data_IF_853237259148
#
_entry.id   IF_853237259148
#
_cell.length_a   1.000
_cell.length_b   1.000
_cell.length_c   1.000
_cell.angle_alpha   90.00
_cell.angle_beta   90.00
_cell.angle_gamma   90.00
#
_symmetry.space_group_name_H-M   'P 1'
#
loop_
_entity.id
_entity.type
_entity.pdbx_description
1 polymer ?
#
# COMPACT_ATOMS: atom_id res chain seq x y z
N UNK A 1 -30.89 -78.85 -1.05
CA UNK A 1 -31.15 -78.62 -3.16
C UNK A 1 -30.59 -77.58 -3.74
N UNK A 2 -30.09 -78.21 -4.74
CA UNK A 2 -29.42 -76.73 -5.45
C UNK A 2 -30.79 -76.12 -6.37
N UNK A 3 -30.45 -74.72 -6.86
CA UNK A 3 -30.15 -74.83 -8.05
C UNK A 3 -29.34 -73.24 -8.42
N UNK A 4 -28.21 -73.39 -9.01
CA UNK A 4 -27.84 -72.29 -9.79
C UNK A 4 -28.23 -71.72 -10.87
N UNK A 5 -27.96 -70.62 -10.99
CA UNK A 5 -27.52 -69.93 -12.87
C UNK A 5 -27.21 -68.10 -12.65
N UNK A 6 -25.63 -68.27 -12.66
CA UNK A 6 -25.14 -67.34 -13.13
C UNK A 6 -25.36 -66.20 -14.22
N UNK A 7 -24.50 -65.03 -14.03
CA UNK A 7 -24.97 -64.19 -15.80
C UNK A 7 -23.67 -63.36 -15.45
N UNK A 8 -22.99 -62.86 -15.97
CA UNK A 8 -22.14 -62.62 -16.27
C UNK A 8 -21.95 -60.74 -16.74
N UNK A 9 -20.60 -60.48 -17.01
CA UNK A 9 -20.11 -59.09 -16.74
C UNK A 9 -21.17 -58.17 -18.22
N UNK A 10 -21.04 -56.53 -17.36
CA UNK A 10 -20.90 -55.96 -18.10
C UNK A 10 -20.65 -54.34 -17.34
N UNK A 11 -19.84 -54.16 -18.00
CA UNK A 11 -18.71 -52.90 -17.50
C UNK A 11 -19.46 -51.71 -18.21
N UNK A 12 -20.22 -50.91 -17.52
CA UNK A 12 -20.87 -49.59 -18.00
C UNK A 12 -20.38 -48.45 -17.62
N UNK A 13 -19.58 -48.04 -18.67
CA UNK A 13 -19.04 -46.91 -18.74
C UNK A 13 -19.78 -45.37 -18.51
N UNK A 14 -19.76 -44.69 -17.16
CA UNK A 14 -20.64 -43.49 -17.05
C UNK A 14 -20.64 -42.27 -18.25
N UNK A 15 -20.95 -42.03 -18.84
CA UNK A 15 -20.64 -40.55 -19.89
C UNK A 15 -20.72 -39.42 -19.38
N UNK A 16 -20.11 -38.48 -19.45
CA UNK A 16 -20.25 -37.11 -19.49
C UNK A 16 -20.08 -36.36 -18.51
N UNK A 17 -18.83 -35.66 -18.07
CA UNK A 17 -18.99 -34.79 -17.05
C UNK A 17 -18.44 -33.52 -18.07
N UNK A 18 -19.76 -32.80 -18.52
CA UNK A 18 -19.44 -31.46 -18.92
C UNK A 18 -19.41 -30.54 -17.53
N UNK A 19 -18.16 -30.19 -17.28
CA UNK A 19 -17.74 -29.24 -16.75
C UNK A 19 -17.64 -28.05 -17.38
N UNK A 20 -18.85 -27.34 -16.68
CA UNK A 20 -18.99 -25.70 -17.03
C UNK A 20 -17.23 -25.34 -16.99
N UNK A 21 -16.99 -25.04 -18.14
CA UNK A 21 -15.84 -23.86 -17.91
C UNK A 21 -15.98 -22.94 -17.26
N UNK A 22 -15.27 -22.70 -16.44
CA UNK A 22 -15.04 -21.41 -15.51
C UNK A 22 -13.93 -21.02 -16.24
N UNK A 23 -14.33 -19.90 -16.72
CA UNK A 23 -12.96 -18.70 -16.70
C UNK A 23 -12.24 -18.12 -16.03
N UNK A 24 -11.86 -19.00 -14.99
CA UNK A 24 -10.83 -18.76 -14.33
C UNK A 24 -9.88 -17.88 -14.88
N UNK A 25 -9.48 -16.39 -13.73
CA UNK A 25 -8.68 -15.25 -14.59
C UNK A 25 -7.55 -16.13 -15.19
N UNK A 26 -6.60 -15.37 -15.76
CA UNK A 26 -5.34 -15.57 -16.31
C UNK A 26 -4.31 -15.31 -14.94
N UNK A 27 -4.27 -15.63 -14.15
CA UNK A 27 -3.43 -15.67 -13.19
C UNK A 27 -2.44 -16.88 -13.36
N UNK A 28 -1.17 -16.32 -14.08
CA UNK A 28 0.12 -16.80 -14.61
C UNK A 28 0.92 -16.20 -15.43
N UNK A 29 0.92 -15.35 -15.17
CA UNK A 29 2.01 -13.95 -16.13
C UNK A 29 3.31 -13.44 -15.10
N UNK A 30 4.40 -13.95 -15.22
CA UNK A 30 5.19 -13.05 -14.60
C UNK A 30 4.49 -11.97 -14.07
N UNK A 31 4.70 -11.17 -13.13
CA UNK A 31 4.38 -9.46 -12.78
C UNK A 31 5.35 -9.02 -13.12
N UNK A 32 5.40 -7.45 -13.49
CA UNK A 32 6.85 -6.96 -13.61
C UNK A 32 7.44 -6.78 -12.67
N UNK A 33 6.89 -6.86 -11.99
CA UNK A 33 7.45 -6.81 -10.03
C UNK A 33 8.19 -7.85 -9.41
N UNK A 34 7.81 -9.27 -9.98
CA UNK A 34 7.93 -10.82 -9.50
C UNK A 34 9.60 -10.52 -9.45
N UNK A 35 9.94 -10.04 -10.76
CA UNK A 35 11.29 -10.56 -10.70
C UNK A 35 12.84 -8.97 -10.08
N UNK A 36 11.75 -8.10 -9.60
CA UNK A 36 12.50 -7.18 -9.04
C UNK A 36 13.37 -6.84 -7.52
N UNK A 37 14.65 -7.24 -7.66
CA UNK A 37 15.25 -7.60 -6.75
C UNK A 37 16.18 -6.64 -6.24
N UNK A 38 15.53 -5.73 -5.30
CA UNK A 38 16.24 -4.60 -4.25
C UNK A 38 17.36 -5.42 -3.86
N UNK A 39 18.38 -3.81 -4.27
CA UNK A 39 19.68 -4.05 -3.74
C UNK A 39 19.72 -4.07 -1.76
N UNK A 40 20.59 -4.77 -1.22
CA UNK A 40 20.35 -5.23 -0.22
C UNK A 40 19.88 -3.99 1.14
N UNK A 41 20.46 -2.88 1.04
CA UNK A 41 20.06 -2.24 1.87
C UNK A 41 18.30 -1.87 2.11
N UNK A 42 17.73 -2.34 0.56
CA UNK A 42 15.90 -2.14 0.63
C UNK A 42 15.20 -3.25 0.53
N UNK A 43 16.56 -4.01 0.02
CA UNK A 43 15.76 -5.67 -0.19
C UNK A 43 15.78 -6.57 1.24
N UNK A 44 15.96 -6.56 2.58
CA UNK A 44 16.13 -6.61 3.50
C UNK A 44 14.93 -5.68 4.05
N UNK A 45 14.62 -4.78 3.81
CA UNK A 45 13.10 -4.46 4.08
C UNK A 45 11.75 -3.89 3.33
N UNK A 46 12.23 -5.21 2.07
CA UNK A 46 11.22 -5.27 1.55
C UNK A 46 10.19 -6.75 1.82
N UNK A 47 8.75 -6.28 1.83
CA UNK A 47 7.58 -7.36 2.09
C UNK A 47 7.00 -7.52 0.91
N UNK A 48 7.13 -8.56 0.37
CA UNK A 48 6.28 -9.34 -0.98
C UNK A 48 5.13 -9.68 0.08
N UNK A 49 4.32 -9.06 -0.05
CA UNK A 49 2.67 -9.88 0.01
C UNK A 49 2.53 -11.15 -0.95
N UNK A 50 2.19 -12.09 -0.64
CA UNK A 50 1.23 -13.39 -1.76
C UNK A 50 -0.45 -12.80 -1.88
N UNK A 51 -0.26 -12.52 -3.25
CA UNK A 51 -1.30 -11.65 -3.87
C UNK A 51 -2.24 -13.02 -3.88
N UNK A 52 -2.24 -14.03 -3.94
CA UNK A 52 -3.05 -15.37 -3.74
C UNK A 52 -3.92 -15.59 -2.39
N UNK A 53 -3.42 -15.08 -1.27
CA UNK A 53 -3.93 -14.93 0.29
C UNK A 53 -5.13 -13.89 0.40
N UNK A 54 -4.86 -13.17 -0.65
CA UNK A 54 -6.28 -11.70 -0.27
C UNK A 54 -7.07 -11.65 -2.15
N UNK A 55 -8.05 -11.52 -1.22
CA UNK A 55 -9.35 -10.91 -2.29
C UNK A 55 -8.79 -9.58 -3.31
N UNK A 56 -8.31 -8.97 -2.17
CA UNK A 56 -8.33 -7.01 -2.46
C UNK A 56 -7.28 -6.52 -1.53
N UNK A 57 -7.04 -5.68 -2.47
CA UNK A 57 -5.87 -4.79 -1.31
C UNK A 57 -6.24 -3.05 -1.50
N UNK A 58 -6.24 -2.48 0.05
CA UNK A 58 -6.97 -1.35 -0.27
C UNK A 58 -5.58 -0.52 0.06
N UNK A 59 -5.30 1.09 -0.24
CA UNK A 59 -4.01 1.35 0.04
C UNK A 59 -4.45 2.66 0.19
N UNK A 60 -3.54 3.33 1.61
CA UNK A 60 -4.08 4.25 2.41
C UNK A 60 -3.20 5.40 2.09
N UNK A 61 -3.29 6.77 2.17
CA UNK A 61 -2.80 7.75 2.48
C UNK A 61 -2.06 8.33 3.93
N UNK A 62 -1.22 9.45 4.01
CA UNK A 62 -1.14 9.51 5.19
C UNK A 62 -1.75 10.21 5.88
N UNK A 63 -1.54 9.18 7.30
CA UNK A 63 -2.36 8.98 8.50
C UNK A 63 -2.50 10.91 9.57
N UNK A 64 -0.51 10.60 9.94
CA UNK A 64 -0.51 11.60 10.50
C UNK A 64 -1.21 11.79 12.01
N UNK A 65 -1.45 10.32 12.44
CA UNK A 65 -2.23 10.69 13.98
C UNK A 65 -3.48 11.06 14.05
N UNK A 66 -4.06 11.40 12.54
CA UNK A 66 -5.68 11.18 13.02
C UNK A 66 -6.58 10.08 12.82
N UNK A 67 -6.10 9.75 13.97
CA UNK A 67 -6.84 8.52 14.27
C UNK A 67 -8.11 8.25 14.13
N UNK A 68 -9.19 9.41 14.36
CA UNK A 68 -10.83 9.54 14.21
C UNK A 68 -11.00 9.31 12.83
N UNK A 69 -10.39 9.94 11.95
CA UNK A 69 -10.26 9.73 10.67
C UNK A 69 -9.88 8.92 10.09
N UNK A 70 -8.87 7.74 10.42
CA UNK A 70 -9.19 6.24 10.37
C UNK A 70 -10.20 5.43 10.86
N UNK A 71 -10.39 5.72 11.75
CA UNK A 71 -11.19 4.94 11.87
C UNK A 71 -12.51 5.02 11.07
N UNK A 72 -13.23 6.09 10.86
CA UNK A 72 -14.20 6.62 10.12
C UNK A 72 -13.67 5.81 8.71
N UNK A 73 -12.69 6.10 7.83
CA UNK A 73 -12.23 5.26 7.10
C UNK A 73 -11.98 3.98 6.31
N UNK A 74 -11.60 3.40 7.98
CA UNK A 74 -11.46 2.22 7.77
C UNK A 74 -12.93 1.38 8.00
N UNK A 75 -14.39 1.86 8.92
CA UNK A 75 -15.21 1.51 8.59
C UNK A 75 -16.42 1.68 7.32
N UNK A 76 -16.02 2.59 6.40
CA UNK A 76 -16.27 2.78 4.98
C UNK A 76 -15.78 1.87 4.39
N UNK A 77 -13.93 1.24 4.60
CA UNK A 77 -13.50 -0.03 3.76
C UNK A 77 -14.57 -1.01 4.23
N UNK A 78 -14.52 -1.52 5.18
CA UNK A 78 -15.07 -2.21 6.19
C UNK A 78 -14.34 -3.69 5.79
N UNK A 79 -13.04 -4.00 5.73
CA UNK A 79 -12.35 -5.09 5.16
C UNK A 79 -12.41 -6.04 6.50
N UNK A 80 -12.86 -7.26 4.76
CA UNK A 80 -12.58 -8.29 5.79
C UNK A 80 -11.27 -9.07 5.73
N UNK A 81 -11.63 -10.40 6.53
CA UNK A 81 -10.18 -10.87 6.87
C UNK A 81 -8.96 -11.21 5.65
N UNK A 82 -10.27 -10.95 4.20
CA UNK A 82 -9.38 -11.63 2.82
C UNK A 82 -8.95 -10.71 2.22
N UNK A 83 -9.36 -9.11 2.90
CA UNK A 83 -8.81 -8.39 2.72
C UNK A 83 -7.25 -7.39 3.02
N UNK A 84 -6.36 -7.11 2.31
CA UNK A 84 -5.03 -6.13 2.91
C UNK A 84 -5.41 -4.73 3.08
N UNK A 85 -4.96 -4.00 4.07
CA UNK A 85 -4.96 -2.77 4.22
C UNK A 85 -3.60 -2.10 4.29
N UNK A 86 -2.98 -1.80 3.01
CA UNK A 86 -1.62 -1.15 2.77
C UNK A 86 -1.67 0.42 3.54
N UNK A 87 -0.77 1.38 3.52
CA UNK A 87 -0.63 2.55 4.43
C UNK A 87 0.95 2.72 3.81
N UNK A 88 0.61 4.21 3.20
CA UNK A 88 2.14 4.41 2.41
C UNK A 88 3.01 5.47 3.45
N UNK A 89 2.42 4.65 4.52
CA UNK A 89 3.71 5.47 5.39
C UNK A 89 2.99 6.96 6.53
N UNK A 90 3.73 7.31 7.09
CA UNK A 90 3.61 8.80 7.50
C UNK A 90 2.80 8.40 8.73
N UNK A 91 2.16 7.84 9.31
CA UNK A 91 1.20 7.62 10.69
C UNK A 91 1.35 8.17 11.57
N UNK A 92 2.63 8.32 12.11
CA UNK A 92 2.70 9.38 13.18
C UNK A 92 3.40 10.69 12.60
N UNK A 93 3.51 11.72 14.15
CA UNK A 93 3.26 12.91 13.84
C UNK A 93 2.28 13.84 13.53
N UNK A 94 2.47 15.22 13.50
CA UNK A 94 1.46 16.36 13.53
C UNK A 94 -0.14 16.76 13.99
N UNK A 95 -0.47 15.25 14.06
CA UNK A 95 -1.62 14.83 14.19
C UNK A 95 -2.36 14.67 16.30
N UNK A 96 -3.06 14.48 16.22
CA UNK A 96 -3.71 14.60 17.93
C UNK A 96 -2.95 12.91 18.64
N UNK A 97 -2.85 11.91 17.69
CA UNK A 97 -2.71 10.90 18.14
C UNK A 97 -2.10 10.18 18.06
N UNK A 98 -0.61 9.68 17.46
CA UNK A 98 0.53 9.29 16.45
C UNK A 98 0.22 7.74 17.20
N UNK A 99 0.28 7.61 18.96
CA UNK A 99 0.43 6.47 19.42
C UNK A 99 -1.10 5.49 18.84
N UNK A 100 -2.20 5.69 18.83
CA UNK A 100 -3.14 5.16 18.96
C UNK A 100 -3.38 4.93 17.29
N UNK A 101 -2.76 5.48 16.18
CA UNK A 101 -3.01 5.29 14.81
C UNK A 101 -1.92 4.12 15.20
N UNK A 102 -0.64 4.19 15.30
CA UNK A 102 -0.02 3.09 14.98
C UNK A 102 -0.24 1.58 15.91
N UNK A 103 -0.63 1.20 17.28
CA UNK A 103 -1.53 0.72 17.54
C UNK A 103 -2.29 -0.11 16.87
N UNK A 104 -3.60 0.92 16.48
CA UNK A 104 -4.46 0.74 15.79
C UNK A 104 -4.29 -0.66 14.40
N UNK A 105 -2.97 -0.13 13.94
CA UNK A 105 -2.42 -0.53 12.58
C UNK A 105 -2.14 -1.93 13.14
N UNK A 106 -1.30 -1.95 13.58
CA UNK A 106 -0.19 -2.84 14.53
C UNK A 106 -1.19 -4.49 14.68
N UNK A 107 -2.24 -3.70 16.25
CA UNK A 107 -2.80 -5.24 16.15
C UNK A 107 -4.11 -5.67 14.99
N UNK A 108 -3.47 -5.77 14.17
CA UNK A 108 -4.63 -6.13 12.82
C UNK A 108 -3.79 -7.17 12.24
N UNK A 109 -3.83 -8.63 11.66
CA UNK A 109 -3.36 -8.92 10.73
C UNK A 109 -3.56 -8.81 9.63
N UNK A 110 -4.18 -8.20 8.98
CA UNK A 110 -4.35 -7.40 7.41
C UNK A 110 -4.39 -5.72 7.49
N UNK A 111 -3.43 -5.46 8.12
CA UNK A 111 -2.78 -4.53 7.59
C UNK A 111 -1.28 -4.33 7.72
N UNK A 112 -0.98 -3.49 7.05
CA UNK A 112 0.56 -2.83 6.83
C UNK A 112 0.99 -1.89 6.60
N UNK A 113 1.73 -1.55 6.76
CA UNK A 113 2.40 0.13 6.60
C UNK A 113 3.90 0.26 6.34
N UNK A 114 3.97 0.75 4.97
CA UNK A 114 5.43 0.70 4.37
C UNK A 114 6.51 2.30 5.60
N UNK A 115 7.09 2.08 5.43
CA UNK A 115 8.25 3.15 6.49
C UNK A 115 8.07 4.62 5.84
N UNK A 116 7.26 5.72 6.33
CA UNK A 116 7.13 7.30 6.32
C UNK A 116 8.27 7.90 6.43
N UNK A 117 8.89 8.85 6.68
CA UNK A 117 9.81 10.18 6.79
C UNK A 117 9.91 10.43 8.10
N UNK A 118 8.03 10.28 8.79
CA UNK A 118 8.84 10.76 9.86
C UNK A 118 8.52 9.34 11.29
N UNK A 119 8.34 8.14 10.52
CA UNK A 119 8.46 6.83 11.28
C UNK A 119 10.63 7.08 11.01
N UNK A 120 10.70 7.40 9.83
CA UNK A 120 12.47 7.08 9.98
C UNK A 120 13.21 8.37 10.90
N UNK A 121 12.65 9.34 11.12
CA UNK A 121 12.93 10.29 11.94
C UNK A 121 13.15 10.15 13.57
N UNK A 122 11.85 9.04 13.98
CA UNK A 122 12.13 8.14 15.64
C UNK A 122 13.39 6.96 14.99
N UNK A 123 13.28 6.74 14.33
CA UNK A 123 13.97 5.45 14.35
C UNK A 123 15.64 6.07 14.32
N UNK A 124 15.73 7.32 13.46
CA UNK A 124 17.29 7.95 13.77
C UNK A 124 17.30 8.99 15.06
N UNK A 125 16.53 8.41 15.95
CA UNK A 125 16.53 9.73 16.87
C UNK A 125 16.55 11.03 16.55
N UNK A 126 16.18 11.93 15.40
CA UNK A 126 16.49 12.98 15.39
C UNK A 126 15.00 13.77 15.52
N UNK A 127 13.86 13.29 15.76
CA UNK A 127 13.17 14.17 16.49
C UNK A 127 13.00 13.28 18.62
N UNK A 128 12.00 14.42 18.93
CA UNK A 128 11.72 13.73 20.17
C UNK A 128 11.04 12.34 20.23
N UNK A 129 11.52 11.17 21.03
CA UNK A 129 11.02 9.55 20.70
C UNK A 129 10.21 9.46 22.16
N UNK A 130 10.41 9.95 22.65
CA UNK A 130 9.88 9.63 24.52
C UNK A 130 8.32 9.35 23.87
N UNK A 131 7.73 10.21 23.09
CA UNK A 131 6.31 9.75 23.09
C UNK A 131 5.74 8.69 21.99
N UNK A 132 6.97 7.99 21.49
CA UNK A 132 6.53 6.85 21.00
C UNK A 132 7.11 5.43 21.19
N UNK A 133 7.39 5.78 22.15
CA UNK A 133 8.13 4.64 22.57
C UNK A 133 7.31 2.86 23.37
N UNK A 134 5.62 3.64 23.26
CA UNK A 134 5.21 2.29 23.79
C UNK A 134 4.69 1.48 22.38
N UNK A 135 4.91 2.32 21.39
CA UNK A 135 4.82 1.57 19.52
C UNK A 135 6.06 1.71 19.01
N UNK A 136 7.30 1.93 19.44
CA UNK A 136 9.02 2.30 19.04
C UNK A 136 8.68 0.82 18.12
N UNK A 137 8.88 -0.70 18.78
CA UNK A 137 9.02 -1.69 18.21
C UNK A 137 8.33 -1.65 16.63
N UNK A 138 6.70 -1.28 17.02
CA UNK A 138 5.90 -1.65 15.45
C UNK A 138 6.20 -0.76 14.49
N UNK A 139 7.10 0.69 14.75
CA UNK A 139 7.69 1.59 13.88
C UNK A 139 8.96 1.30 13.25
N UNK A 140 9.39 0.28 14.17
CA UNK A 140 10.99 -0.03 13.74
C UNK A 140 10.28 -0.97 12.42
N UNK A 141 9.58 -1.85 12.75
CA UNK A 141 9.19 -3.08 11.95
C UNK A 141 8.05 -2.66 10.61
N UNK A 142 8.38 -1.36 10.08
CA UNK A 142 7.71 -0.79 9.02
C UNK A 142 8.90 -1.18 7.83
N UNK A 143 8.26 -1.88 6.57
CA UNK A 143 9.54 -2.03 5.47
C UNK A 143 9.52 -1.04 4.85
N UNK A 144 10.35 -0.80 3.82
CA UNK A 144 10.84 0.10 3.03
C UNK A 144 9.76 0.51 1.67
N UNK A 145 9.53 -1.42 1.45
CA UNK A 145 8.77 -1.37 0.47
C UNK A 145 7.64 -2.64 0.84
N UNK A 146 6.30 -2.74 0.39
CA UNK A 146 5.28 -3.60 0.24
C UNK A 146 4.99 -4.13 -1.13
N UNK A 147 5.13 -5.13 -1.73
CA UNK A 147 4.73 -5.39 -3.27
C UNK A 147 3.63 -6.35 -3.11
N UNK A 148 2.74 -6.22 -4.52
CA UNK A 148 1.89 -7.23 -4.41
C UNK A 148 1.68 -7.13 -6.21
N UNK A 149 1.41 -8.36 -6.83
CA UNK A 149 1.07 -8.43 -8.28
C UNK A 149 1.92 -7.69 -8.86
N UNK A 150 1.74 -6.82 -9.66
CA UNK A 150 2.32 -5.41 -10.28
C UNK A 150 2.36 -4.30 -9.92
N UNK A 151 1.98 -4.58 -8.90
CA UNK A 151 2.09 -3.00 -7.55
C UNK A 151 3.22 -3.15 -6.37
N UNK A 152 3.24 -1.70 -6.09
CA UNK A 152 4.08 -1.78 -4.92
C UNK A 152 3.74 -0.06 -4.31
N UNK A 153 3.83 -0.50 -2.47
CA UNK A 153 3.72 1.26 -2.18
C UNK A 153 5.33 1.54 -1.71
N UNK A 154 5.53 2.54 -1.15
CA UNK A 154 6.35 2.97 -1.07
C UNK A 154 6.10 4.42 -0.75
N UNK A 155 6.91 5.22 0.18
CA UNK A 155 6.20 6.29 0.97
C UNK A 155 6.23 7.57 -0.08
N UNK A 156 7.54 7.99 -0.06
CA UNK A 156 8.04 9.13 -1.01
C UNK A 156 7.83 9.20 -2.76
N UNK A 157 8.26 8.20 -3.10
CA UNK A 157 8.39 7.71 -4.56
C UNK A 157 9.61 7.18 -5.24
N UNK A 158 9.48 6.80 -6.29
CA UNK A 158 10.85 6.59 -7.00
C UNK A 158 12.17 7.58 -7.53
N UNK A 159 13.29 7.11 -7.59
CA UNK A 159 13.72 8.26 -8.54
C UNK A 159 14.18 7.33 -9.69
N UNK A 160 13.24 8.19 -11.28
CA UNK A 160 13.02 7.47 -12.25
C UNK A 160 14.23 7.35 -13.00
N UNK A 161 15.39 8.42 -12.91
CA UNK A 161 16.65 7.97 -13.53
C UNK A 161 17.37 6.63 -13.55
N UNK A 162 16.60 5.47 -12.02
CA UNK A 162 17.28 4.44 -11.11
C UNK A 162 16.42 3.14 -11.50
N UNK A 163 16.89 2.42 -11.94
CA UNK A 163 16.03 0.81 -12.06
C UNK A 163 15.61 0.99 -10.72
N UNK A 164 14.52 0.26 -10.40
CA UNK A 164 13.48 -0.37 -9.17
C UNK A 164 14.73 -1.15 -8.25
N UNK A 165 15.50 -2.15 -8.99
CA UNK A 165 16.58 -2.49 -7.72
C UNK A 165 17.57 -1.85 -7.56
N UNK A 166 17.82 -0.35 -8.00
CA UNK A 166 19.09 0.44 -7.71
C UNK A 166 18.24 2.09 -6.95
N UNK A 167 17.27 1.53 -6.36
CA UNK A 167 16.60 2.48 -5.85
C UNK A 167 17.61 2.49 -4.02
N UNK A 168 17.75 3.69 -3.79
CA UNK A 168 17.88 3.64 -2.25
C UNK A 168 17.07 4.06 -1.27
N UNK A 169 17.46 3.96 -0.09
CA UNK A 169 16.05 4.18 1.00
C UNK A 169 15.65 5.15 1.02
N UNK A 170 16.98 6.43 1.05
CA UNK A 170 16.44 7.97 0.43
C UNK A 170 15.42 8.15 -0.36
N UNK A 171 15.52 7.39 -1.81
CA UNK A 171 14.61 7.87 -3.00
C UNK A 171 13.37 7.61 -2.20
N UNK A 172 13.06 6.33 -1.90
CA UNK A 172 11.78 5.61 -1.29
C UNK A 172 11.28 6.79 -0.49
N UNK A 173 11.71 6.71 0.52
CA UNK A 173 10.92 7.88 1.63
C UNK A 173 10.84 9.70 1.06
N UNK A 174 11.79 9.92 0.14
CA UNK A 174 11.71 11.27 -0.15
C UNK A 174 11.44 12.24 -1.39
N UNK A 175 11.57 11.02 -2.23
CA UNK A 175 11.29 11.52 -3.26
C UNK A 175 10.41 12.09 -3.96
N UNK A 176 9.92 13.53 -4.51
CA UNK A 176 8.79 14.12 -5.05
C UNK A 176 8.55 14.78 -6.31
N UNK A 177 9.92 15.36 -6.25
CA UNK A 177 10.66 15.43 -7.84
C UNK A 177 11.81 15.02 -8.62
N UNK A 178 12.24 15.01 -9.73
CA UNK A 178 13.29 14.95 -10.82
C UNK A 178 14.28 15.29 -9.73
N UNK A 179 15.40 14.22 -9.24
CA UNK A 179 16.43 14.93 -8.11
C UNK A 179 17.66 15.67 -9.19
N UNK A 180 18.33 16.45 -9.30
CA UNK A 180 18.83 17.15 -7.82
C UNK A 180 17.78 17.76 -7.23
N UNK A 181 16.88 18.29 -7.71
CA UNK A 181 16.36 19.60 -7.23
C UNK A 181 15.26 19.02 -5.90
N UNK A 182 14.27 17.62 -5.95
CA UNK A 182 13.23 17.13 -5.50
C UNK A 182 12.56 18.42 -4.14
N UNK A 183 11.96 19.22 -4.94
CA UNK A 183 11.01 20.56 -5.26
C UNK A 183 9.80 20.61 -4.80
N UNK A 184 8.80 21.56 -4.74
CA UNK A 184 7.33 21.78 -5.37
C UNK A 184 7.46 22.08 -6.80
N UNK A 185 8.42 22.82 -7.57
CA UNK A 185 8.17 23.26 -8.70
C UNK A 185 8.05 21.78 -10.03
N UNK A 186 8.41 20.75 -9.95
CA UNK A 186 8.39 19.61 -10.88
C UNK A 186 9.63 19.90 -11.85
N UNK A 187 10.14 18.99 -12.73
CA UNK A 187 8.81 18.14 -12.94
C UNK A 187 8.96 16.67 -11.89
N UNK A 188 7.78 16.38 -11.79
CA UNK A 188 7.86 15.19 -10.58
C UNK A 188 7.85 13.81 -10.49
N UNK A 189 8.44 13.07 -10.24
CA UNK A 189 8.69 11.53 -10.39
C UNK A 189 7.55 10.81 -11.00
N UNK A 190 6.45 11.11 -10.90
CA UNK A 190 5.25 10.21 -11.02
C UNK A 190 5.16 10.97 -12.70
N UNK A 191 5.66 11.81 -13.01
CA UNK A 191 5.52 12.36 -14.54
C UNK A 191 6.04 11.63 -15.24
N UNK A 192 7.32 11.36 -15.26
CA UNK A 192 8.42 10.92 -16.04
C UNK A 192 8.71 9.24 -15.64
N UNK A 193 8.13 8.55 -14.56
CA UNK A 193 7.95 7.02 -14.60
C UNK A 193 7.63 6.29 -15.21
N UNK A 194 8.12 5.23 -15.84
CA UNK A 194 7.76 4.28 -16.83
C UNK A 194 8.22 2.72 -16.49
N UNK A 195 8.60 3.08 -15.44
CA UNK A 195 9.18 1.93 -14.77
C UNK A 195 8.30 0.47 -14.62
N UNK A 196 8.90 -0.74 -14.28
CA UNK A 196 7.82 -1.68 -14.02
C UNK A 196 6.64 -1.66 -12.77
N UNK A 197 5.57 -1.92 -12.92
CA UNK A 197 4.19 -1.70 -12.14
C UNK A 197 3.79 -0.45 -11.84
N UNK A 198 2.69 -0.66 -10.88
CA UNK A 198 2.28 0.50 -10.15
C UNK A 198 2.53 1.18 -8.79
N UNK A 199 2.67 2.15 -8.50
CA UNK A 199 3.78 2.73 -7.49
C UNK A 199 2.45 3.63 -6.80
N UNK A 200 2.05 3.22 -5.68
CA UNK A 200 1.22 3.45 -4.45
C UNK A 200 2.08 4.88 -3.56
N UNK A 201 1.77 5.84 -3.49
CA UNK A 201 2.82 7.01 -2.44
C UNK A 201 2.37 7.93 -1.95
N UNK A 202 2.53 8.43 -0.82
CA UNK A 202 2.03 9.43 0.23
C UNK A 202 3.27 10.68 0.33
N UNK A 203 3.25 11.47 1.18
CA UNK A 203 4.27 12.51 1.32
C UNK A 203 4.29 13.89 0.75
N UNK A 204 3.86 13.56 -0.45
CA UNK A 204 3.64 14.66 -1.57
C UNK A 204 2.29 15.41 -1.51
N UNK A 205 2.09 16.10 -0.01
CA UNK A 205 0.49 16.49 -0.96
C UNK A 205 -0.24 17.32 -2.04
N UNK A 206 -1.11 16.28 -2.09
CA UNK A 206 -1.85 16.83 -3.47
C UNK A 206 -3.50 16.96 -2.93
N UNK A 207 -3.96 17.99 -4.16
CA UNK A 207 -5.25 18.56 -3.85
C UNK A 207 -6.33 17.54 -3.94
N UNK A 208 -6.01 16.94 -4.87
CA UNK A 208 -6.94 15.49 -5.06
C UNK A 208 -6.10 14.50 -5.58
N UNK A 209 -6.23 12.90 -5.02
CA UNK A 209 -5.87 11.80 -5.47
C UNK A 209 -4.92 11.63 -6.69
N UNK A 210 -4.33 11.17 -6.89
CA UNK A 210 -3.81 11.03 -8.34
C UNK A 210 -3.67 9.97 -8.57
N UNK A 211 -4.19 9.68 -9.58
CA UNK A 211 -4.55 8.16 -10.33
C UNK A 211 -3.96 8.20 -11.81
N UNK A 212 -2.87 7.31 -11.96
CA UNK A 212 -2.21 6.95 -13.57
C UNK A 212 -2.46 5.49 -13.38
N UNK A 213 -1.57 4.99 -14.77
CA UNK A 213 -1.01 4.18 -15.26
C UNK A 213 0.13 3.19 -14.53
N UNK A 214 0.80 4.32 -14.08
CA UNK A 214 2.32 3.99 -13.23
C UNK A 214 2.10 4.55 -11.83
N UNK A 215 1.46 5.54 -11.53
CA UNK A 215 1.58 5.99 -10.02
C UNK A 215 0.16 6.18 -9.53
N UNK A 216 0.04 6.38 -8.39
CA UNK A 216 -1.18 6.59 -7.49
C UNK A 216 -0.85 7.38 -5.83
N UNK A 217 -1.20 8.80 -6.05
CA UNK A 217 -0.83 9.19 -4.82
C UNK A 217 -2.04 9.52 -4.09
N UNK A 218 -1.90 9.07 -3.12
CA UNK A 218 -2.96 9.45 -1.78
C UNK A 218 -2.77 10.34 -0.59
N UNK A 219 -1.53 11.03 -0.10
CA UNK A 219 -1.86 11.82 0.35
C UNK A 219 -2.62 13.39 0.02
N UNK A 220 -3.70 13.36 0.53
CA UNK A 220 -4.34 14.75 0.35
C UNK A 220 -4.76 15.30 1.35
N UNK A 221 -4.07 15.35 2.41
CA UNK A 221 -3.17 15.98 3.56
C UNK A 221 -4.34 16.05 4.45
N UNK A 222 -4.71 15.16 4.59
CA UNK A 222 -5.71 14.30 6.44
C UNK A 222 -5.22 15.59 7.56
N UNK A 223 -3.82 15.55 7.98
CA UNK A 223 -3.69 16.26 9.24
C UNK A 223 -4.19 18.11 8.82
N UNK A 224 -3.89 18.29 7.87
CA UNK A 224 -3.98 19.68 7.31
C UNK A 224 -5.48 20.12 6.48
N UNK A 225 -6.57 19.24 7.21
CA UNK A 225 -7.71 19.27 6.75
C UNK A 225 -8.40 19.28 5.16
N UNK A 226 -7.47 18.16 4.58
CA UNK A 226 -7.89 18.04 3.41
C UNK A 226 -8.39 16.86 3.70
N UNK A 227 -8.24 15.73 2.79
CA UNK A 227 -8.96 13.99 2.75
C UNK A 227 -8.29 12.99 3.81
N UNK A 228 -8.00 12.09 4.09
CA UNK A 228 -7.49 10.55 4.30
C UNK A 228 -8.16 9.57 3.50
N UNK A 229 -7.36 9.63 2.34
CA UNK A 229 -7.69 9.02 1.17
C UNK A 229 -7.13 7.48 1.14
N UNK A 230 -8.10 6.85 0.83
CA UNK A 230 -7.99 5.38 0.15
C UNK A 230 -8.05 4.55 -1.28
N UNK A 231 -7.36 3.91 -2.03
CA UNK A 231 -7.61 3.36 -2.76
C UNK A 231 -8.26 1.79 -3.13
N UNK A 232 -9.39 1.41 -3.71
CA UNK A 232 -9.58 -0.26 -3.67
C UNK A 232 -8.82 -0.64 -4.94
N UNK A 233 -7.70 -1.51 -4.98
CA UNK A 233 -6.97 -1.97 -6.01
C UNK A 233 -7.95 -2.44 -7.13
N UNK A 234 -9.26 -3.32 -6.44
CA UNK A 234 -9.71 -4.57 -7.67
C UNK A 234 -11.38 -3.78 -8.30
N UNK A 235 -11.52 -2.42 -7.60
CA UNK A 235 -12.64 -1.82 -8.18
C UNK A 235 -11.95 -0.36 -9.08
N UNK A 236 -10.79 -0.23 -8.81
CA UNK A 236 -9.89 0.91 -9.58
C UNK A 236 -10.88 2.09 -8.55
N UNK A 237 -11.06 2.30 -7.78
CA UNK A 237 -11.67 3.11 -6.62
C UNK A 237 -11.47 4.10 -5.55
N UNK A 238 -11.44 5.26 -5.69
CA UNK A 238 -10.93 5.74 -4.27
C UNK A 238 -12.00 6.08 -3.63
N UNK A 239 -11.72 5.74 -2.38
CA UNK A 239 -12.14 6.08 -0.95
C UNK A 239 -11.90 7.03 0.37
N UNK A 240 -12.47 8.01 0.31
CA UNK A 240 -12.11 9.25 1.42
C UNK A 240 -13.63 9.17 2.13
N UNK A 241 -12.10 9.91 3.57
CA UNK A 241 -12.76 10.60 4.27
C UNK A 241 -12.26 11.93 5.07
N UNK A 242 -13.26 12.78 5.60
CA UNK A 242 -12.61 14.14 5.74
C UNK A 242 -12.58 14.16 7.41
N UNK A 243 -11.63 14.77 7.89
CA UNK A 243 -11.14 15.04 9.26
C UNK A 243 -12.12 15.85 10.33
N UNK A 244 -11.75 15.95 11.52
CA UNK A 244 -12.80 16.45 12.05
C UNK A 244 -12.83 18.41 12.08
N UNK A 245 -11.54 18.37 11.68
CA UNK A 245 -10.80 19.75 12.11
C UNK A 245 -9.51 19.59 11.09
N UNK A 246 -8.65 20.63 11.05
CA UNK A 246 -7.49 20.86 10.78
C UNK A 246 -6.55 20.97 11.49
N UNK A 247 -5.47 19.90 11.86
CA UNK A 247 -4.58 19.96 13.43
C UNK A 247 -3.76 20.88 13.01
N UNK A 248 -2.67 20.78 11.86
CA UNK A 248 -1.55 21.79 12.10
C UNK A 248 -1.94 22.13 10.12
N UNK A 249 -1.60 23.45 10.17
CA UNK A 249 -1.56 24.24 8.79
C UNK A 249 -0.18 24.25 7.88
N UNK A 250 -0.64 24.09 6.61
CA UNK A 250 0.04 24.26 5.62
C UNK A 250 -0.28 24.89 4.41
N UNK A 251 1.09 25.85 3.91
CA UNK A 251 0.80 26.63 3.45
C UNK A 251 0.21 26.05 2.25
N UNK A 252 -0.31 26.74 1.22
CA UNK A 252 -1.20 26.60 -0.14
C UNK A 252 0.10 25.82 -1.14
N UNK A 253 1.30 26.79 -1.43
CA UNK A 253 2.38 26.26 -2.49
C UNK A 253 2.87 25.52 -1.98
N UNK A 254 2.63 24.33 -1.08
CA UNK A 254 2.77 23.05 -0.69
C UNK A 254 2.09 21.64 -0.73
N UNK A 255 0.88 21.97 -1.63
CA UNK A 255 -0.04 21.68 -1.93
C UNK A 255 0.13 21.34 -3.47
N UNK A 256 0.25 20.71 -3.92
CA UNK A 256 0.32 20.26 -6.12
C UNK A 256 -1.39 19.65 -5.92
N UNK A 257 -1.22 20.69 -7.22
CA UNK A 257 -2.64 20.76 -8.39
C UNK A 257 -1.86 20.38 -9.77
N UNK A 258 -2.09 18.92 -9.39
CA UNK A 258 -1.57 18.02 -10.87
C UNK A 258 -2.56 17.64 -11.70
#
# INVERSE_FOLDING_TARGET
MATERAKDAGMTTNPSSDRLVSTAGQWGAETALCGVEFDERVGTQHLRLDADSYENVYVVGDVHGCLPALRRLWGRLDPSSREMVVFVGDLIRKGPNSTGVVDFIASRPNAVSVRGNNEMKVIEETVDTEPFEPVREAIEATPLVVSWEDSMAVHGGVNPRKALAAQEPIDLLETRAIPPENGYDGPFWFEQYDGPGRVFFGHTVLESPLVSEHAVGLDTGCVYGGELTAYDCNRDEIISVTPERTYQERADEKRLSV
#
